data_IF_036760635587
#
_entry.id   IF_036760635587
#
_cell.length_a   1.000
_cell.length_b   1.000
_cell.length_c   1.000
_cell.angle_alpha   90.00
_cell.angle_beta   90.00
_cell.angle_gamma   90.00
#
_symmetry.space_group_name_H-M   'P 1'
#
loop_
_entity.id
_entity.type
_entity.pdbx_description
1 polymer ?
#
# COMPACT_ATOMS: atom_id res chain seq x y z
N UNK A 1 -66.27 20.87 -8.39
CA UNK A 1 -65.24 19.89 -10.10
C UNK A 1 -63.95 19.99 -9.46
N UNK A 2 -63.37 18.65 -10.07
CA UNK A 2 -62.01 17.80 -10.00
C UNK A 2 -61.56 18.48 -8.55
N UNK A 3 -60.81 17.41 -7.21
CA UNK A 3 -60.67 15.96 -7.66
C UNK A 3 -59.16 15.79 -7.73
N UNK A 4 -58.68 15.34 -6.53
CA UNK A 4 -57.75 13.98 -6.10
C UNK A 4 -56.56 14.44 -6.88
N UNK A 5 -55.17 14.19 -6.40
CA UNK A 5 -53.92 13.86 -6.15
C UNK A 5 -53.28 13.00 -5.33
N UNK A 6 -53.22 11.76 -4.53
CA UNK A 6 -52.34 11.76 -3.47
C UNK A 6 -51.36 11.23 -3.40
N UNK A 7 -50.37 11.53 -2.57
CA UNK A 7 -49.00 11.33 -2.17
C UNK A 7 -49.02 9.77 -2.05
N UNK A 8 -48.65 8.54 -3.12
CA UNK A 8 -48.08 7.94 -3.05
C UNK A 8 -46.43 7.36 -2.75
N UNK A 9 -46.00 6.84 -1.94
CA UNK A 9 -44.31 7.05 -1.62
C UNK A 9 -43.71 6.88 -2.50
N UNK A 10 -42.34 7.48 -2.69
CA UNK A 10 -41.08 7.03 -3.24
C UNK A 10 -40.61 6.76 -1.72
N UNK A 11 -40.02 5.22 -1.30
CA UNK A 11 -39.41 5.48 0.20
C UNK A 11 -37.85 6.03 -0.51
N UNK A 12 -36.85 6.71 -0.12
CA UNK A 12 -35.75 6.67 -0.13
C UNK A 12 -35.35 5.50 0.27
N UNK A 13 -34.38 4.92 -0.56
CA UNK A 13 -33.59 3.73 -0.32
C UNK A 13 -32.31 4.27 1.03
N UNK A 14 -32.80 3.13 2.12
CA UNK A 14 -32.08 3.02 2.94
C UNK A 14 -30.34 3.17 3.27
N UNK A 15 -29.57 3.85 4.08
CA UNK A 15 -28.29 3.91 4.42
C UNK A 15 -26.94 2.36 4.32
N UNK A 16 -26.95 2.36 3.24
CA UNK A 16 -25.67 1.28 3.27
C UNK A 16 -25.07 1.54 4.35
N UNK A 17 -25.17 0.66 5.56
CA UNK A 17 -23.86 1.09 6.34
C UNK A 17 -22.34 0.54 5.53
N UNK A 18 -21.58 1.35 5.73
CA UNK A 18 -20.28 1.07 5.21
C UNK A 18 -19.30 0.40 6.66
N UNK A 19 -19.64 -1.11 6.20
CA UNK A 19 -19.29 -1.96 7.47
C UNK A 19 -17.68 -2.13 6.84
N UNK A 20 -17.10 -1.79 7.52
CA UNK A 20 -15.83 -2.43 7.68
C UNK A 20 -14.63 -3.07 6.96
N UNK A 21 -14.23 -1.72 6.12
CA UNK A 21 -12.87 -2.32 5.71
C UNK A 21 -11.86 -2.47 5.93
N UNK A 22 -12.11 -4.01 6.12
CA UNK A 22 -11.39 -4.93 6.16
C UNK A 22 -9.89 -4.98 4.75
N UNK A 23 -8.91 -4.26 5.11
CA UNK A 23 -7.75 -4.19 3.83
C UNK A 23 -7.90 -5.64 3.54
N UNK A 24 -8.01 -5.80 2.40
CA UNK A 24 -8.10 -7.09 1.97
C UNK A 24 -7.09 -6.59 1.05
N UNK A 25 -6.09 -7.83 2.12
CA UNK A 25 -4.53 -7.74 1.28
C UNK A 25 -4.94 -8.08 -0.43
N UNK A 26 -4.08 -7.11 -1.27
CA UNK A 26 -4.02 -7.91 -2.72
C UNK A 26 -4.02 -9.58 -3.03
N UNK A 27 -4.51 -9.93 -4.13
CA UNK A 27 -4.02 -10.79 -4.91
C UNK A 27 -2.67 -11.45 -4.49
N UNK A 28 -1.96 -12.31 -4.93
CA UNK A 28 -1.04 -13.35 -4.54
C UNK A 28 -0.35 -12.72 -6.60
N UNK A 29 0.14 -11.38 -6.80
CA UNK A 29 1.65 -11.61 -6.97
C UNK A 29 1.59 -12.24 -8.38
N UNK A 30 1.17 -11.83 -9.26
CA UNK A 30 2.21 -12.36 -10.68
C UNK A 30 2.83 -12.07 -11.35
N UNK A 31 4.09 -12.40 -11.61
CA UNK A 31 5.50 -12.06 -11.99
C UNK A 31 5.20 -11.69 -13.42
N UNK A 32 5.32 -10.62 -14.25
CA UNK A 32 5.04 -10.57 -15.65
C UNK A 32 6.64 -10.92 -16.22
N UNK A 33 7.84 -10.70 -15.87
CA UNK A 33 8.88 -11.41 -16.47
C UNK A 33 9.44 -12.46 -16.37
N UNK A 34 9.50 -13.30 -17.67
CA UNK A 34 9.82 -14.63 -17.00
C UNK A 34 11.38 -14.79 -17.03
N UNK A 35 12.19 -13.67 -17.65
CA UNK A 35 13.74 -13.76 -16.78
C UNK A 35 14.66 -14.18 -15.58
N UNK A 36 13.61 -14.05 -14.59
CA UNK A 36 14.04 -14.67 -13.38
C UNK A 36 12.70 -15.52 -12.53
N UNK A 37 13.41 -16.04 -11.82
CA UNK A 37 12.67 -16.79 -11.04
C UNK A 37 12.25 -16.32 -9.56
N UNK A 38 10.70 -15.31 -9.92
CA UNK A 38 10.81 -14.38 -8.55
C UNK A 38 10.07 -15.10 -7.32
N UNK A 39 9.71 -16.55 -7.56
CA UNK A 39 9.38 -17.08 -6.46
C UNK A 39 10.81 -18.10 -5.95
N UNK A 40 11.54 -18.36 -6.87
CA UNK A 40 12.88 -18.40 -5.66
C UNK A 40 13.40 -17.70 -5.14
N UNK A 41 13.35 -16.23 -5.88
CA UNK A 41 13.98 -15.18 -5.16
C UNK A 41 13.08 -15.00 -4.09
N UNK A 42 12.31 -14.79 -3.80
CA UNK A 42 11.20 -14.55 -2.24
C UNK A 42 11.81 -15.21 -1.71
N UNK A 43 11.51 -16.81 -2.13
CA UNK A 43 11.86 -18.09 -1.20
C UNK A 43 13.40 -17.47 -0.56
N UNK A 44 14.28 -17.42 -1.14
CA UNK A 44 15.15 -17.19 -0.94
C UNK A 44 15.61 -16.04 0.12
N UNK A 45 15.45 -14.95 -0.30
CA UNK A 45 15.36 -13.82 0.21
C UNK A 45 14.78 -14.05 1.84
N UNK A 46 13.55 -14.68 1.74
CA UNK A 46 12.82 -14.70 2.70
C UNK A 46 13.28 -15.47 3.77
N UNK A 47 14.67 -16.47 3.51
CA UNK A 47 15.13 -17.52 4.43
C UNK A 47 16.77 -16.62 4.57
N UNK A 48 16.65 -15.62 3.80
CA UNK A 48 18.27 -15.25 4.47
C UNK A 48 18.15 -13.67 4.67
N UNK A 49 16.55 -13.30 5.14
CA UNK A 49 16.46 -12.13 6.05
C UNK A 49 16.45 -12.49 7.94
N UNK A 50 17.21 -11.32 8.40
CA UNK A 50 17.83 -12.08 9.80
C UNK A 50 16.32 -11.66 10.55
N UNK A 51 15.83 -12.03 12.00
CA UNK A 51 15.28 -12.38 12.40
C UNK A 51 14.90 -10.45 13.14
N UNK A 52 13.74 -10.85 13.59
CA UNK A 52 13.37 -9.09 13.77
C UNK A 52 13.75 -8.98 15.55
N UNK A 53 14.01 -7.78 15.45
CA UNK A 53 14.36 -7.38 17.39
C UNK A 53 13.79 -8.40 18.56
N UNK A 54 14.32 -8.68 19.23
CA UNK A 54 13.62 -9.16 20.17
C UNK A 54 13.03 -7.88 21.09
N UNK A 55 11.84 -7.77 21.31
CA UNK A 55 10.87 -6.60 21.70
C UNK A 55 9.36 -7.07 22.13
N UNK A 56 8.84 -6.39 23.15
CA UNK A 56 8.10 -6.65 23.51
C UNK A 56 6.53 -6.58 22.79
N UNK A 57 5.58 -7.04 22.41
CA UNK A 57 4.37 -6.11 21.49
C UNK A 57 3.96 -5.25 21.72
N UNK A 58 4.36 -4.31 22.90
CA UNK A 58 4.19 -2.79 23.53
C UNK A 58 5.46 -2.14 22.45
N UNK A 59 7.02 -2.12 23.21
CA UNK A 59 7.90 -1.34 22.27
C UNK A 59 7.20 -1.09 20.90
N UNK A 60 6.85 -2.52 20.36
CA UNK A 60 6.71 -2.15 18.70
C UNK A 60 5.62 -1.77 18.23
N UNK A 61 4.71 -1.69 19.02
CA UNK A 61 3.35 -0.52 19.13
C UNK A 61 3.90 0.98 19.01
N UNK A 62 4.71 1.07 20.06
CA UNK A 62 4.99 2.18 20.27
C UNK A 62 5.68 2.94 19.47
N UNK A 63 6.71 1.98 19.08
CA UNK A 63 7.85 2.38 18.14
C UNK A 63 7.20 2.49 16.77
N UNK A 64 6.00 1.90 16.40
CA UNK A 64 5.23 2.27 15.11
C UNK A 64 4.46 3.74 15.22
N UNK A 65 3.96 3.92 16.30
CA UNK A 65 3.71 5.27 17.01
C UNK A 65 4.23 6.13 16.17
N UNK A 66 5.78 5.89 17.10
CA UNK A 66 6.85 7.46 16.80
C UNK A 66 7.22 7.73 15.71
N UNK A 67 7.00 6.47 14.88
CA UNK A 67 7.79 6.34 12.95
C UNK A 67 6.84 7.15 12.25
N UNK A 68 5.12 7.05 12.40
CA UNK A 68 4.05 7.52 11.94
C UNK A 68 4.12 9.22 11.92
N UNK A 69 4.27 9.17 13.80
CA UNK A 69 4.37 11.10 14.14
C UNK A 69 5.54 11.37 13.76
N UNK A 70 6.99 11.22 13.61
CA UNK A 70 7.70 12.04 13.04
C UNK A 70 8.16 11.89 11.48
N UNK A 71 7.18 11.07 10.88
CA UNK A 71 7.03 10.64 9.07
C UNK A 71 6.41 12.05 9.14
N UNK A 72 5.34 12.36 9.89
CA UNK A 72 4.47 13.61 9.38
C UNK A 72 4.93 14.55 9.49
N UNK A 73 5.79 14.79 10.96
CA UNK A 73 6.51 16.04 11.04
C UNK A 73 7.72 16.47 9.90
N UNK A 74 8.50 15.57 9.10
CA UNK A 74 9.48 15.32 8.59
C UNK A 74 8.77 16.10 7.22
N UNK A 75 7.52 15.88 6.82
CA UNK A 75 7.06 16.33 5.66
C UNK A 75 7.71 18.24 6.19
N UNK A 76 7.22 18.86 6.25
CA UNK A 76 7.28 20.15 6.61
C UNK A 76 8.57 20.45 6.77
N UNK A 77 9.97 19.88 7.10
CA UNK A 77 10.90 19.66 7.13
C UNK A 77 11.74 19.37 5.57
N UNK A 78 11.51 18.67 4.95
CA UNK A 78 11.66 18.62 3.37
C UNK A 78 10.92 19.22 2.61
N UNK A 79 10.05 19.95 3.48
CA UNK A 79 9.16 20.90 2.13
C UNK A 79 10.19 22.24 2.52
N UNK A 80 10.91 23.21 3.60
CA UNK A 80 11.62 23.96 4.01
C UNK A 80 12.70 23.91 3.11
N UNK A 81 13.09 22.69 3.42
CA UNK A 81 14.85 22.63 2.21
C UNK A 81 14.92 22.70 0.90
N UNK A 82 13.64 21.67 0.39
CA UNK A 82 13.88 21.31 -0.64
C UNK A 82 12.62 22.11 -1.35
N UNK A 83 11.57 22.33 -1.12
CA UNK A 83 10.55 22.94 -2.01
C UNK A 83 9.53 21.96 -2.52
N UNK A 84 10.09 20.51 -1.95
CA UNK A 84 9.27 19.70 -2.47
C UNK A 84 7.85 19.17 -1.69
N UNK A 85 6.26 19.36 -1.64
CA UNK A 85 5.47 19.10 -1.36
C UNK A 85 4.94 17.82 -1.93
N UNK A 86 4.77 17.04 -0.74
CA UNK A 86 4.42 15.48 -1.01
C UNK A 86 2.67 15.67 -1.23
N UNK A 87 2.53 14.22 -1.92
CA UNK A 87 0.75 14.53 -2.45
C UNK A 87 0.06 14.15 -0.94
N UNK A 88 -1.48 14.55 -1.05
CA UNK A 88 -1.93 14.66 0.16
C UNK A 88 -2.58 13.23 0.32
N UNK A 89 -2.86 12.00 -0.53
CA UNK A 89 -2.62 10.81 -0.19
C UNK A 89 -1.88 10.03 0.49
N UNK A 90 -0.48 10.41 0.20
CA UNK A 90 0.70 9.84 0.94
C UNK A 90 0.42 9.41 2.30
N UNK A 91 1.07 8.01 2.55
CA UNK A 91 0.63 7.47 3.84
C UNK A 91 2.10 6.27 4.23
N UNK A 92 2.42 6.52 5.41
CA UNK A 92 3.36 6.20 6.00
C UNK A 92 2.77 4.60 5.93
N UNK A 93 3.74 3.40 5.30
CA UNK A 93 3.80 2.00 6.12
C UNK A 93 4.76 1.50 7.14
N UNK A 94 4.25 0.69 7.67
CA UNK A 94 5.17 -0.12 8.34
C UNK A 94 5.06 -1.49 7.94
N UNK A 95 6.48 -2.52 7.26
CA UNK A 95 5.50 -3.74 7.01
C UNK A 95 6.57 -4.27 7.41
N UNK A 96 6.27 -5.78 7.49
CA UNK A 96 7.89 -6.58 8.18
C UNK A 96 8.23 -7.08 6.84
N UNK A 97 9.53 -7.98 6.98
CA UNK A 97 10.99 -8.10 5.93
C UNK A 97 10.43 -8.59 4.84
N UNK A 98 9.45 -9.63 4.97
CA UNK A 98 8.57 -10.76 3.89
C UNK A 98 7.49 -10.10 3.14
N UNK A 99 6.59 -8.65 3.68
CA UNK A 99 6.09 -7.63 3.08
C UNK A 99 6.99 -6.66 2.26
N UNK A 100 7.99 -6.79 2.82
CA UNK A 100 9.00 -5.54 2.16
C UNK A 100 9.79 -6.51 1.00
N UNK A 101 10.22 -7.32 0.85
CA UNK A 101 10.74 -8.23 0.46
C UNK A 101 10.00 -8.30 -1.41
N UNK A 102 8.41 -8.82 -0.95
CA UNK A 102 7.45 -8.99 -1.59
C UNK A 102 7.55 -8.40 -2.27
N UNK A 103 7.25 -6.78 -1.95
CA UNK A 103 6.53 -5.44 -2.60
C UNK A 103 8.09 -5.43 -3.11
N UNK A 104 9.14 -4.97 -3.14
CA UNK A 104 10.29 -4.91 -3.81
C UNK A 104 10.60 -5.67 -5.05
N UNK A 105 10.46 -6.97 -4.87
CA UNK A 105 10.24 -7.81 -6.22
C UNK A 105 9.23 -7.60 -7.11
N UNK A 106 8.22 -7.09 -6.89
CA UNK A 106 7.31 -6.86 -8.18
C UNK A 106 7.57 -5.36 -8.80
N UNK A 107 8.36 -4.51 -7.78
CA UNK A 107 8.92 -3.36 -8.33
C UNK A 107 9.92 -3.97 -9.72
N UNK A 108 10.83 -4.89 -8.79
CA UNK A 108 11.99 -5.33 -9.73
C UNK A 108 11.46 -6.08 -11.24
N UNK A 109 10.61 -7.04 -10.75
CA UNK A 109 10.08 -7.21 -12.12
C UNK A 109 9.56 -6.77 -13.45
N UNK A 110 8.76 -5.58 -12.64
CA UNK A 110 8.12 -4.14 -13.55
C UNK A 110 9.01 -3.70 -14.19
N UNK A 111 10.63 -3.32 -13.59
CA UNK A 111 11.82 -2.73 -14.26
C UNK A 111 12.41 -3.85 -15.52
N UNK A 112 12.33 -5.32 -14.98
CA UNK A 112 13.15 -6.01 -15.78
C UNK A 112 12.27 -6.27 -17.02
N UNK A 113 11.24 -6.28 -16.44
CA UNK A 113 9.77 -7.22 -18.11
C UNK A 113 10.07 -5.58 -18.86
N UNK A 114 10.28 -4.20 -18.26
CA UNK A 114 10.60 -3.08 -19.27
C UNK A 114 11.83 -3.02 -20.07
N UNK A 115 12.75 -3.66 -19.49
CA UNK A 115 14.44 -3.48 -20.26
C UNK A 115 14.03 -3.93 -22.05
N UNK A 116 13.23 -4.95 -22.64
CA UNK A 116 13.49 -4.78 -23.92
C UNK A 116 13.23 -3.73 -24.48
N UNK A 117 11.63 -3.64 -23.78
CA UNK A 117 11.31 -1.83 -24.63
C UNK A 117 12.03 -0.35 -24.32
N UNK A 118 12.89 -0.58 -23.78
CA UNK A 118 13.82 0.74 -23.25
C UNK A 118 15.16 0.55 -24.21
N UNK A 119 15.41 -0.59 -24.39
CA UNK A 119 16.31 -0.98 -25.09
C UNK A 119 15.96 -0.25 -27.18
N UNK A 120 15.02 -0.25 -27.19
CA UNK A 120 14.67 -0.28 -28.74
C UNK A 120 14.42 1.44 -28.74
N UNK A 121 14.53 1.76 -28.18
CA UNK A 121 14.56 3.64 -27.79
C UNK A 121 15.65 4.30 -27.76
N UNK A 122 16.57 3.33 -27.75
CA UNK A 122 18.39 4.32 -27.81
C UNK A 122 18.89 3.56 -29.07
#
# INVERSE_FOLDING_TARGET
MVGLRRRDGHGLPSARSEGTGSAALSPPSVFTSPAVDWSLAYAVAGRFAPDGPRISPREAHDAVVEIKEHAQEAQEHVRDVTGLIAHEDHRVVVVDRRSWIDSNLHAFDSIVDMWPAAKERL
#
